data_IF_502697767493
#
_entry.id   IF_502697767493
#
_cell.length_a   1.000
_cell.length_b   1.000
_cell.length_c   1.000
_cell.angle_alpha   90.00
_cell.angle_beta   90.00
_cell.angle_gamma   90.00
#
_symmetry.space_group_name_H-M   'P 1'
#
loop_
_entity.id
_entity.type
_entity.pdbx_description
1 polymer ?
#
# COMPACT_ATOMS: atom_id res chain seq x y z
N UNK A 1 -13.34 25.27 3.58
CA UNK A 1 -12.68 24.48 4.50
C UNK A 1 -12.74 23.67 3.64
N UNK A 2 -11.98 22.59 2.86
CA UNK A 2 -12.27 21.18 1.96
C UNK A 2 -12.51 19.97 2.89
N UNK A 3 -11.53 19.72 4.15
CA UNK A 3 -11.43 18.57 4.83
C UNK A 3 -11.60 18.95 6.40
N UNK A 4 -12.24 18.51 6.97
CA UNK A 4 -12.26 17.88 8.53
C UNK A 4 -11.46 16.79 9.04
N UNK A 5 -10.32 17.40 9.99
CA UNK A 5 -9.75 15.92 10.58
C UNK A 5 -10.73 15.71 12.26
N UNK A 6 -10.76 14.41 12.34
CA UNK A 6 -11.48 14.27 13.49
C UNK A 6 -10.30 13.11 13.90
N UNK A 7 -9.54 13.47 15.40
CA UNK A 7 -8.92 12.51 15.98
C UNK A 7 -9.54 12.10 17.33
N UNK A 8 -9.65 11.27 18.39
CA UNK A 8 -9.82 10.83 19.19
C UNK A 8 -8.57 9.50 19.44
N UNK A 9 -8.63 9.39 20.76
CA UNK A 9 -7.82 8.40 21.54
C UNK A 9 -8.93 6.61 21.56
N UNK A 10 -8.22 6.24 21.07
CA UNK A 10 -8.90 5.01 20.96
C UNK A 10 -8.34 3.58 21.86
N UNK A 11 -9.47 3.03 22.56
CA UNK A 11 -9.23 1.87 23.45
C UNK A 11 -8.76 0.54 22.59
N UNK A 12 -7.44 0.18 23.42
CA UNK A 12 -6.89 -0.85 22.55
C UNK A 12 -6.43 -1.86 23.62
N UNK A 13 -6.84 -3.12 24.00
CA UNK A 13 -6.99 -3.42 24.72
C UNK A 13 -5.22 -4.18 25.16
N UNK A 14 -4.82 -3.59 25.93
CA UNK A 14 -3.52 -3.71 26.62
C UNK A 14 -3.47 -4.29 27.99
N UNK A 15 -3.34 -5.85 27.50
CA UNK A 15 -3.84 -6.17 28.95
C UNK A 15 -2.03 -5.75 29.95
N UNK A 16 -1.15 -5.41 29.60
CA UNK A 16 -0.31 -4.82 30.71
C UNK A 16 -0.44 -3.56 31.19
N UNK A 17 -1.62 -2.70 30.81
CA UNK A 17 -1.97 -1.68 31.84
C UNK A 17 -3.55 -2.06 32.73
N UNK A 18 -2.80 -1.75 33.82
CA UNK A 18 -3.61 -2.32 34.99
C UNK A 18 -4.63 -0.67 35.29
N UNK A 19 -5.32 -0.72 33.99
CA UNK A 19 -6.61 0.05 34.08
C UNK A 19 -7.86 -0.70 34.65
N UNK A 20 -8.59 0.70 35.61
CA UNK A 20 -9.93 -0.29 36.15
C UNK A 20 -10.63 0.50 34.87
N UNK A 21 -11.43 -0.97 34.40
CA UNK A 21 -12.55 0.07 33.21
C UNK A 21 -13.67 0.62 34.12
N UNK A 22 -14.16 1.58 33.85
CA UNK A 22 -15.31 1.84 33.75
C UNK A 22 -16.64 2.23 32.73
N UNK A 23 -17.20 1.76 32.77
CA UNK A 23 -18.53 1.52 31.67
C UNK A 23 -17.75 1.24 30.38
N UNK A 24 -18.09 2.76 29.51
CA UNK A 24 -17.41 2.44 28.29
C UNK A 24 -15.77 3.93 28.08
N UNK A 25 -15.55 3.82 29.62
CA UNK A 25 -13.94 4.63 29.79
C UNK A 25 -13.29 3.92 30.75
N UNK A 26 -12.39 5.01 31.12
CA UNK A 26 -11.83 4.65 32.08
C UNK A 26 -11.41 5.57 33.48
N UNK A 27 -11.31 5.71 34.45
CA UNK A 27 -11.38 6.76 35.52
C UNK A 27 -10.10 6.68 35.56
N UNK A 28 -8.73 7.90 35.36
CA UNK A 28 -7.63 8.34 35.42
C UNK A 28 -7.50 8.33 36.92
N UNK A 29 -5.91 7.96 36.75
CA UNK A 29 -5.55 8.62 38.45
C UNK A 29 -5.54 9.82 38.86
N UNK A 30 -6.54 10.45 38.67
CA UNK A 30 -6.72 12.32 38.25
C UNK A 30 -8.06 12.14 38.33
N UNK A 31 -8.57 11.36 38.74
CA UNK A 31 -10.08 10.95 38.98
C UNK A 31 -11.16 11.71 37.82
N UNK A 32 -10.72 12.07 36.44
CA UNK A 32 -11.23 12.60 35.51
C UNK A 32 -11.85 10.83 34.51
N UNK A 33 -12.86 11.36 34.33
CA UNK A 33 -13.57 9.93 33.28
C UNK A 33 -13.16 10.39 32.04
N UNK A 34 -12.38 9.83 31.29
CA UNK A 34 -12.33 9.48 29.97
C UNK A 34 -12.65 8.05 28.98
N UNK A 35 -13.64 8.88 28.27
CA UNK A 35 -14.00 7.96 27.38
C UNK A 35 -13.23 7.14 26.21
N UNK A 36 -12.79 5.68 26.58
CA UNK A 36 -12.23 5.77 25.16
C UNK A 36 -13.29 5.15 23.97
N UNK A 37 -13.04 5.79 22.35
CA UNK A 37 -13.89 4.87 21.70
C UNK A 37 -13.17 3.56 20.86
N UNK A 38 -13.55 2.73 20.74
CA UNK A 38 -13.50 1.68 19.56
C UNK A 38 -13.69 2.30 17.89
N UNK A 39 -12.42 1.90 17.58
CA UNK A 39 -12.19 2.67 16.18
C UNK A 39 -13.73 2.49 15.43
N UNK A 40 -14.46 1.40 15.56
CA UNK A 40 -15.75 1.44 15.17
C UNK A 40 -16.82 2.18 15.54
N UNK A 41 -16.71 2.43 16.38
CA UNK A 41 -17.34 3.54 17.19
C UNK A 41 -17.28 4.89 17.34
N UNK A 42 -16.39 5.16 17.09
CA UNK A 42 -16.02 6.31 16.86
C UNK A 42 -16.41 7.13 15.44
N UNK A 43 -15.76 5.99 14.44
CA UNK A 43 -16.51 5.88 12.79
C UNK A 43 -18.00 6.39 12.91
N UNK A 44 -18.92 5.48 13.57
CA UNK A 44 -20.28 5.42 13.79
C UNK A 44 -21.21 6.90 14.50
N UNK A 45 -20.06 6.99 15.96
CA UNK A 45 -20.43 8.52 15.69
C UNK A 45 -20.38 9.64 14.94
N UNK A 46 -19.31 9.52 14.51
CA UNK A 46 -18.96 10.87 13.30
C UNK A 46 -20.19 10.63 12.25
N UNK A 47 -20.20 9.48 11.36
CA UNK A 47 -20.80 9.22 10.47
C UNK A 47 -22.54 9.49 11.13
N UNK A 48 -22.59 9.89 12.52
CA UNK A 48 -24.15 9.62 12.65
C UNK A 48 -24.71 11.59 13.01
N UNK A 49 -23.55 12.34 13.02
CA UNK A 49 -23.36 13.55 13.79
C UNK A 49 -23.51 14.10 12.02
N UNK A 50 -22.71 13.99 11.70
CA UNK A 50 -22.07 14.58 10.45
C UNK A 50 -22.91 14.52 9.60
N UNK A 51 -23.77 13.25 9.19
CA UNK A 51 -24.50 12.53 8.20
C UNK A 51 -23.61 12.31 6.85
N UNK A 52 -23.00 11.94 7.08
CA UNK A 52 -21.31 11.28 5.98
C UNK A 52 -20.63 10.16 6.26
N UNK A 53 -19.99 9.40 5.45
CA UNK A 53 -19.29 8.73 5.51
C UNK A 53 -18.06 8.90 5.76
N UNK A 54 -17.42 8.70 6.74
CA UNK A 54 -16.22 9.31 7.20
C UNK A 54 -15.09 8.24 6.89
N UNK A 55 -13.66 8.82 6.76
CA UNK A 55 -12.64 8.24 6.30
C UNK A 55 -11.75 7.85 7.13
N UNK A 56 -11.52 6.46 7.51
CA UNK A 56 -10.75 5.97 8.44
C UNK A 56 -8.70 6.53 7.79
N UNK A 57 -8.17 7.15 8.02
CA UNK A 57 -6.67 6.81 7.58
C UNK A 57 -5.67 6.51 8.83
N UNK A 58 -6.10 6.11 10.22
CA UNK A 58 -5.62 5.59 11.04
C UNK A 58 -6.43 5.42 12.34
N UNK A 59 -5.75 4.41 13.14
CA UNK A 59 -6.61 4.49 14.22
C UNK A 59 -6.69 5.69 15.12
N UNK A 60 -7.85 6.14 15.24
CA UNK A 60 -8.70 7.31 15.93
C UNK A 60 -8.63 8.63 15.26
N UNK A 61 -8.05 8.62 13.73
CA UNK A 61 -8.01 9.70 12.82
C UNK A 61 -9.08 9.27 11.58
N UNK A 62 -10.21 10.31 11.66
CA UNK A 62 -10.42 9.89 10.04
C UNK A 62 -11.01 11.60 9.62
N UNK A 63 -10.99 11.40 8.45
CA UNK A 63 -11.09 12.66 7.05
C UNK A 63 -12.72 12.57 6.78
N UNK A 64 -13.25 13.75 7.09
CA UNK A 64 -14.98 14.32 6.68
C UNK A 64 -14.28 15.13 5.26
N UNK A 65 -14.80 14.81 4.37
CA UNK A 65 -15.25 15.90 3.69
C UNK A 65 -16.49 16.31 3.23
N UNK A 66 -16.88 17.23 3.08
CA UNK A 66 -18.02 18.08 2.71
C UNK A 66 -18.70 17.92 1.43
N UNK A 67 -18.03 17.82 0.14
CA UNK A 67 -17.96 16.98 -0.89
C UNK A 67 -17.99 15.59 -1.43
N UNK A 68 -18.86 14.93 -1.40
CA UNK A 68 -18.82 13.35 -1.77
C UNK A 68 -17.71 13.19 -3.13
N UNK A 69 -17.68 14.10 -3.91
CA UNK A 69 -16.88 13.88 -5.19
C UNK A 69 -15.51 13.87 -4.59
N UNK A 70 -15.11 15.22 -3.75
CA UNK A 70 -13.55 15.58 -3.32
C UNK A 70 -13.40 13.75 -2.21
N UNK A 71 -14.23 13.41 -1.42
CA UNK A 71 -14.53 12.23 -1.07
C UNK A 71 -14.14 10.89 -1.59
N UNK A 72 -14.53 10.76 -2.83
CA UNK A 72 -14.60 9.27 -3.79
C UNK A 72 -13.13 9.85 -4.36
N UNK A 73 -12.70 10.57 -4.64
CA UNK A 73 -11.69 11.11 -5.66
C UNK A 73 -10.52 10.87 -4.66
N UNK A 74 -10.59 10.83 -3.04
CA UNK A 74 -9.58 10.92 -2.35
C UNK A 74 -9.42 9.50 -2.28
N UNK A 75 -10.54 8.40 -1.93
CA UNK A 75 -10.43 7.21 -1.79
C UNK A 75 -9.86 6.14 -3.22
N UNK A 76 -10.42 6.75 -4.23
CA UNK A 76 -9.16 6.16 -5.13
C UNK A 76 -8.20 6.71 -5.61
N UNK A 77 -7.60 7.62 -5.38
CA UNK A 77 -6.23 8.43 -5.12
C UNK A 77 -5.49 7.29 -4.17
N UNK A 78 -5.92 6.67 -3.15
CA UNK A 78 -5.31 5.89 -2.36
C UNK A 78 -4.99 4.53 -2.25
N UNK A 79 -5.61 4.30 -3.26
CA UNK A 79 -5.23 3.04 -4.18
C UNK A 79 -5.11 2.52 -5.27
N UNK A 80 -4.43 4.29 -5.42
CA UNK A 80 -3.60 4.12 -6.92
C UNK A 80 -1.98 3.97 -7.40
N UNK A 81 -1.38 3.27 -8.07
CA UNK A 81 -0.14 2.81 -8.06
C UNK A 81 0.73 3.66 -8.90
N UNK A 82 1.79 3.22 -8.63
CA UNK A 82 3.23 4.48 -9.56
C UNK A 82 3.18 3.99 -11.06
N UNK A 83 3.57 4.60 -11.85
CA UNK A 83 3.41 4.21 -13.07
C UNK A 83 4.60 4.80 -13.52
N UNK A 84 5.60 4.16 -14.48
CA UNK A 84 7.00 5.39 -15.41
C UNK A 84 5.99 5.30 -17.01
N UNK A 85 6.36 6.12 -17.63
CA UNK A 85 6.45 6.73 -18.66
C UNK A 85 7.17 5.49 -19.53
N UNK A 86 6.58 4.81 -20.63
CA UNK A 86 7.43 4.21 -21.77
C UNK A 86 8.56 4.87 -21.84
N UNK A 87 9.77 3.72 -22.06
CA UNK A 87 11.09 3.89 -22.72
C UNK A 87 11.11 4.45 -24.31
N UNK A 88 11.75 5.06 -24.91
CA UNK A 88 11.84 5.26 -26.20
C UNK A 88 13.01 4.34 -26.57
N UNK A 89 12.41 3.96 -27.68
CA UNK A 89 13.19 2.95 -27.94
C UNK A 89 13.92 2.58 -29.52
N UNK A 90 12.90 3.67 -30.50
CA UNK A 90 12.61 4.01 -31.43
C UNK A 90 13.75 5.19 -31.92
N UNK A 91 14.50 5.47 -32.84
CA UNK A 91 14.55 7.20 -33.32
C UNK A 91 13.43 7.21 -34.47
N UNK A 92 12.49 7.71 -34.62
CA UNK A 92 11.05 7.98 -35.42
C UNK A 92 11.05 9.50 -35.44
N UNK A 93 11.64 9.74 -36.54
CA UNK A 93 12.29 11.31 -37.24
C UNK A 93 10.56 12.44 -36.72
N UNK A 94 9.58 11.63 -37.15
CA UNK A 94 8.53 12.31 -36.71
C UNK A 94 8.25 12.90 -35.42
N UNK A 95 8.39 11.73 -34.35
CA UNK A 95 8.73 11.83 -33.00
C UNK A 95 9.23 12.68 -32.65
N UNK A 96 10.71 13.11 -32.85
CA UNK A 96 11.71 13.71 -32.20
C UNK A 96 11.61 14.87 -32.72
N UNK A 97 10.85 14.90 -34.04
CA UNK A 97 10.29 16.63 -34.38
C UNK A 97 9.33 17.29 -32.97
N UNK A 98 8.63 16.05 -32.84
CA UNK A 98 7.16 16.38 -32.37
C UNK A 98 7.32 16.28 -30.93
N UNK A 99 8.70 15.72 -30.55
CA UNK A 99 8.52 15.23 -28.51
C UNK A 99 7.83 15.82 -27.56
N UNK A 100 8.30 17.57 -27.59
CA UNK A 100 7.55 17.86 -26.89
C UNK A 100 6.26 18.47 -26.83
N UNK A 101 5.60 18.40 -27.78
CA UNK A 101 4.35 18.58 -28.68
C UNK A 101 3.24 16.91 -27.64
N UNK A 102 4.24 15.43 -28.07
CA UNK A 102 3.61 14.68 -27.75
C UNK A 102 3.90 14.24 -25.75
N UNK A 103 4.51 14.55 -25.26
CA UNK A 103 5.21 14.86 -24.00
C UNK A 103 3.69 14.62 -23.32
N UNK A 104 3.00 15.94 -23.26
CA UNK A 104 1.69 16.06 -22.10
C UNK A 104 0.75 14.94 -22.70
N UNK A 105 0.90 14.21 -24.15
CA UNK A 105 0.56 13.27 -24.03
C UNK A 105 0.65 11.74 -23.43
N UNK A 106 1.64 11.64 -23.51
CA UNK A 106 2.27 10.54 -22.48
C UNK A 106 1.92 10.77 -21.16
N UNK A 107 2.76 11.61 -20.59
CA UNK A 107 2.49 12.50 -19.19
C UNK A 107 1.46 11.78 -18.68
N UNK A 108 0.21 12.78 -19.66
CA UNK A 108 -1.96 11.94 -19.71
C UNK A 108 -2.13 10.54 -19.22
N UNK A 109 -1.31 9.89 -20.55
CA UNK A 109 -2.03 8.25 -20.52
C UNK A 109 -0.83 7.70 -19.49
N UNK A 110 0.32 7.97 -19.18
CA UNK A 110 1.17 7.23 -18.01
C UNK A 110 -0.06 7.37 -16.45
N UNK A 111 0.04 8.87 -16.62
CA UNK A 111 -0.87 9.22 -15.10
C UNK A 111 -2.41 7.90 -15.08
N UNK A 112 -2.78 8.16 -16.78
CA UNK A 112 -4.51 7.81 -16.44
C UNK A 112 -4.75 6.24 -17.54
N UNK A 113 -4.00 5.86 -17.85
CA UNK A 113 -4.08 4.57 -18.83
C UNK A 113 -4.91 4.53 -19.63
N UNK A 114 -5.44 5.82 -20.49
CA UNK A 114 -5.78 6.18 -21.21
C UNK A 114 -5.91 7.23 -21.79
N UNK A 115 -5.96 7.45 -23.14
CA UNK A 115 -6.06 9.05 -24.08
C UNK A 115 -7.16 10.21 -23.73
N UNK A 116 -7.10 11.48 -23.22
CA UNK A 116 -7.18 12.58 -23.06
C UNK A 116 -9.03 12.28 -23.51
N UNK A 117 -9.71 13.25 -22.94
CA UNK A 117 -11.35 13.57 -23.71
C UNK A 117 -10.61 14.61 -24.01
N UNK A 118 -11.85 15.40 -25.46
CA UNK A 118 -11.20 16.62 -26.18
C UNK A 118 -11.96 18.01 -24.92
N UNK A 119 -12.62 17.48 -23.48
CA UNK A 119 -13.25 18.32 -22.34
C UNK A 119 -11.65 18.10 -21.24
N UNK A 120 -10.72 17.35 -21.26
CA UNK A 120 -9.73 17.51 -21.02
C UNK A 120 -8.73 17.62 -21.10
N UNK A 121 -8.67 18.26 -22.62
CA UNK A 121 -7.08 19.43 -22.83
C UNK A 121 -7.87 20.60 -23.04
N UNK A 122 -6.66 21.34 -23.23
CA UNK A 122 -6.73 22.89 -23.32
C UNK A 122 -7.25 23.12 -24.62
N UNK A 123 -8.05 24.20 -24.91
CA UNK A 123 -8.03 24.46 -26.33
C UNK A 123 -6.78 25.05 -27.36
N UNK A 124 -6.38 25.28 -27.06
CA UNK A 124 -4.81 25.64 -27.30
C UNK A 124 -3.92 23.76 -27.78
N UNK A 125 -3.79 23.51 -26.10
CA UNK A 125 -3.49 22.35 -26.60
C UNK A 125 -3.94 20.85 -27.98
N UNK A 126 -5.06 21.09 -28.22
CA UNK A 126 -6.49 20.58 -28.52
C UNK A 126 -6.02 20.66 -30.00
N UNK A 127 -5.90 22.51 -30.08
CA UNK A 127 -6.19 22.85 -31.49
C UNK A 127 -4.45 22.41 -32.02
N UNK A 128 -3.35 22.43 -31.55
CA UNK A 128 -2.11 22.17 -31.77
C UNK A 128 -1.88 20.60 -31.73
N UNK A 129 -2.86 20.13 -31.47
CA UNK A 129 -2.44 18.63 -31.64
C UNK A 129 -3.39 18.21 -32.96
N UNK A 130 -4.78 18.58 -33.42
CA UNK A 130 -5.61 18.34 -34.26
C UNK A 130 -4.75 19.19 -35.42
N UNK A 131 -3.95 20.56 -35.54
CA UNK A 131 -3.52 21.21 -36.62
C UNK A 131 -2.07 20.21 -37.54
N UNK A 132 -1.76 19.32 -36.21
CA UNK A 132 0.04 19.02 -36.48
C UNK A 132 -0.33 17.22 -37.11
N UNK A 133 -1.44 16.51 -36.64
CA UNK A 133 -1.68 15.30 -36.61
C UNK A 133 -2.94 14.60 -36.96
N UNK A 134 -3.83 15.75 -37.05
CA UNK A 134 -5.41 15.70 -37.41
C UNK A 134 -6.22 15.03 -36.10
N UNK A 135 -5.43 14.31 -35.08
CA UNK A 135 -6.38 13.58 -33.96
C UNK A 135 -5.87 13.64 -33.05
N UNK A 136 -6.09 12.90 -31.47
CA UNK A 136 -5.66 13.04 -30.68
C UNK A 136 -4.60 11.39 -30.57
N UNK A 137 -5.81 10.79 -31.14
CA UNK A 137 -5.37 9.27 -31.29
C UNK A 137 -4.49 8.78 -32.73
N UNK A 138 -4.46 10.24 -33.57
CA UNK A 138 -3.39 9.97 -34.44
C UNK A 138 -1.51 10.71 -34.14
N UNK A 139 -2.05 11.52 -33.38
CA UNK A 139 -0.64 11.68 -32.09
C UNK A 139 -0.29 11.04 -31.33
N UNK A 140 -0.90 9.79 -31.07
CA UNK A 140 -0.53 9.16 -30.09
C UNK A 140 0.15 7.73 -31.26
N UNK A 141 -0.68 7.63 -31.87
CA UNK A 141 0.24 6.17 -33.22
C UNK A 141 1.23 6.82 -33.28
N UNK A 142 2.10 8.01 -33.78
CA UNK A 142 3.33 8.64 -33.54
C UNK A 142 3.92 7.99 -32.18
N UNK A 143 3.45 8.31 -31.21
CA UNK A 143 4.03 8.01 -30.12
C UNK A 143 4.23 6.25 -30.07
N UNK A 144 3.50 5.61 -30.29
CA UNK A 144 3.64 4.19 -30.26
C UNK A 144 4.39 3.43 -31.08
N UNK A 145 4.83 4.69 -32.26
CA UNK A 145 6.22 3.91 -33.52
C UNK A 145 7.60 4.26 -32.70
N UNK A 146 7.46 5.11 -31.97
CA UNK A 146 8.70 5.39 -30.93
C UNK A 146 9.17 4.72 -29.62
N UNK A 147 8.30 4.01 -29.07
CA UNK A 147 7.74 3.15 -28.14
C UNK A 147 7.31 1.67 -27.70
N UNK A 148 7.41 1.28 -26.78
CA UNK A 148 6.60 -0.14 -26.67
C UNK A 148 5.21 0.03 -26.58
N UNK A 149 4.18 -1.11 -27.52
CA UNK A 149 2.98 -0.79 -27.43
C UNK A 149 2.23 -1.31 -26.07
N UNK A 150 3.27 -2.41 -25.84
CA UNK A 150 3.23 -3.54 -24.51
C UNK A 150 3.30 -2.91 -22.85
N UNK A 151 4.14 -1.61 -23.38
CA UNK A 151 4.72 -0.98 -21.75
C UNK A 151 3.19 0.04 -21.49
N UNK A 152 2.28 0.56 -22.74
CA UNK A 152 1.08 1.32 -22.61
C UNK A 152 0.00 0.59 -21.80
N UNK A 153 0.19 -0.65 -23.02
CA UNK A 153 -1.03 -1.84 -22.53
C UNK A 153 -1.23 -2.13 -20.88
N UNK A 154 0.56 -2.29 -20.24
CA UNK A 154 0.34 -2.69 -19.02
C UNK A 154 0.32 -1.64 -18.05
N UNK A 155 0.38 -0.28 -18.38
CA UNK A 155 0.21 1.20 -17.60
C UNK A 155 -1.86 1.10 -17.50
N UNK A 156 -2.58 1.18 -18.51
CA UNK A 156 -4.08 0.77 -19.14
C UNK A 156 -4.44 -0.63 -17.74
N UNK A 157 -3.46 -1.58 -17.96
CA UNK A 157 -4.24 -2.43 -16.65
C UNK A 157 -3.63 -2.85 -15.61
N UNK A 158 -2.66 -1.71 -15.08
CA UNK A 158 -2.39 -1.19 -14.25
C UNK A 158 -3.41 -0.20 -13.29
N UNK A 159 -4.20 0.72 -14.32
CA UNK A 159 -5.34 1.57 -13.99
C UNK A 159 -6.74 0.61 -14.23
N UNK A 160 -6.98 -0.01 -14.75
CA UNK A 160 -7.75 -1.13 -14.48
C UNK A 160 -8.13 -1.62 -12.88
N UNK A 161 -6.96 -2.25 -12.67
CA UNK A 161 -6.24 -2.96 -11.43
C UNK A 161 -6.52 -2.09 -10.24
N UNK A 162 -6.10 -0.79 -10.45
CA UNK A 162 -6.25 0.45 -9.31
C UNK A 162 -7.96 0.64 -8.85
N UNK A 163 -8.80 1.32 -10.28
CA UNK A 163 -10.15 1.15 -10.34
C UNK A 163 -10.46 0.04 -9.55
N UNK A 164 -10.40 -1.46 -9.92
CA UNK A 164 -11.15 -2.49 -9.27
C UNK A 164 -10.95 -2.58 -7.93
N UNK A 165 -9.90 -2.28 -7.61
CA UNK A 165 -9.37 -2.36 -5.99
C UNK A 165 -10.14 -1.74 -5.49
N UNK A 166 -10.52 0.17 -5.52
CA UNK A 166 -11.27 0.97 -5.44
C UNK A 166 -12.48 0.39 -5.12
N UNK A 167 -13.52 0.00 -6.55
CA UNK A 167 -15.07 -0.17 -7.05
C UNK A 167 -15.54 -1.45 -5.67
N UNK A 168 -14.04 -2.32 -5.74
CA UNK A 168 -14.76 -3.15 -4.90
C UNK A 168 -14.56 -2.92 -3.36
N UNK A 169 -13.58 -2.28 -3.07
CA UNK A 169 -13.43 -1.66 -1.68
C UNK A 169 -14.42 -0.95 -1.23
N UNK A 170 -15.16 -0.08 -1.84
CA UNK A 170 -16.45 0.62 -1.75
C UNK A 170 -17.57 -0.20 -1.83
N UNK A 171 -18.02 -1.59 -2.21
CA UNK A 171 -18.82 -2.55 -1.69
C UNK A 171 -19.28 -2.57 -0.19
N UNK A 172 -18.41 -2.43 0.55
CA UNK A 172 -18.21 -2.64 2.08
C UNK A 172 -19.01 -1.49 2.59
N UNK A 173 -19.18 -0.48 2.07
CA UNK A 173 -20.09 1.07 2.34
C UNK A 173 -21.03 1.27 1.71
N UNK A 174 -21.35 2.38 1.27
CA UNK A 174 -22.02 2.82 0.13
C UNK A 174 -21.21 3.00 -1.01
N UNK A 175 -21.57 1.91 -1.98
CA UNK A 175 -20.70 2.17 -3.64
C UNK A 175 -21.33 3.72 -3.98
N UNK A 176 -20.28 4.40 -4.65
CA UNK A 176 -21.11 5.64 -5.26
C UNK A 176 -21.83 5.49 -6.57
N UNK A 177 -22.91 5.97 -7.12
CA UNK A 177 -23.58 6.43 -7.81
C UNK A 177 -22.27 6.83 -9.25
N UNK A 178 -23.08 6.81 -10.35
CA UNK A 178 -21.89 7.59 -11.57
C UNK A 178 -21.37 8.95 -11.06
N UNK A 179 -22.69 9.80 -10.92
CA UNK A 179 -22.87 11.15 -10.87
C UNK A 179 -22.21 11.46 -9.65
N UNK A 180 -21.59 11.14 -8.39
CA UNK A 180 -20.94 10.83 -7.66
C UNK A 180 -19.60 11.16 -7.36
N UNK A 181 -19.34 10.37 -8.68
CA UNK A 181 -17.70 10.48 -8.95
C UNK A 181 -16.91 11.79 -9.67
N UNK A 182 -16.40 11.58 -9.46
CA UNK A 182 -15.62 13.39 -10.41
C UNK A 182 -14.86 12.92 -11.72
N UNK A 183 -15.72 13.88 -12.06
CA UNK A 183 -15.82 13.99 -14.13
C UNK A 183 -14.44 12.92 -14.44
N UNK A 184 -13.81 13.44 -13.88
CA UNK A 184 -12.00 12.25 -14.42
C UNK A 184 -12.34 11.37 -14.11
N UNK A 185 -12.78 10.58 -13.25
CA UNK A 185 -12.79 9.54 -12.85
C UNK A 185 -14.03 8.62 -13.45
N UNK A 186 -15.28 9.51 -14.20
CA UNK A 186 -15.88 9.01 -14.80
C UNK A 186 -15.84 8.76 -16.42
N UNK A 187 -14.68 9.66 -16.99
CA UNK A 187 -14.35 9.08 -17.94
C UNK A 187 -12.89 8.26 -18.22
N UNK A 188 -12.30 7.78 -16.84
CA UNK A 188 -11.18 6.28 -16.34
C UNK A 188 -12.33 5.07 -16.83
N UNK A 189 -13.48 5.20 -15.71
CA UNK A 189 -13.85 4.31 -16.17
C UNK A 189 -14.53 3.77 -17.56
N UNK A 190 -15.52 4.74 -17.71
CA UNK A 190 -15.74 4.75 -19.46
C UNK A 190 -14.58 4.12 -20.46
N UNK A 191 -13.52 5.22 -20.49
CA UNK A 191 -12.30 4.81 -21.45
C UNK A 191 -11.75 2.85 -20.74
N UNK A 192 -12.13 2.76 -19.73
CA UNK A 192 -10.84 1.76 -19.49
C UNK A 192 -11.80 0.13 -19.09
N UNK A 193 -13.23 0.68 -19.16
CA UNK A 193 -14.29 -0.83 -18.67
C UNK A 193 -15.60 -0.59 -19.80
N UNK A 194 -15.54 0.54 -20.84
CA UNK A 194 -16.71 0.71 -21.45
C UNK A 194 -17.94 1.25 -20.62
N UNK A 195 -18.12 0.94 -19.60
CA UNK A 195 -19.12 1.40 -18.91
C UNK A 195 -19.05 1.41 -16.97
N UNK A 196 -19.79 2.37 -15.82
CA UNK A 196 -19.94 2.02 -15.03
C UNK A 196 -20.17 0.34 -14.33
N UNK A 197 -21.26 0.18 -15.43
CA UNK A 197 -21.83 -1.51 -14.90
C UNK A 197 -20.84 -2.73 -15.04
N UNK A 198 -20.29 -2.12 -16.26
CA UNK A 198 -18.77 -3.13 -16.69
C UNK A 198 -18.20 -3.15 -15.54
N UNK A 199 -17.67 -1.95 -14.83
CA UNK A 199 -16.29 -1.53 -13.73
C UNK A 199 -17.03 -2.38 -12.62
N UNK A 200 -18.33 -1.93 -12.26
CA UNK A 200 -18.72 -2.78 -11.05
C UNK A 200 -18.80 -4.25 -10.70
N UNK A 201 -19.18 -5.09 -12.20
CA UNK A 201 -19.29 -6.20 -11.97
C UNK A 201 -17.96 -7.01 -12.38
N UNK A 202 -16.70 -6.35 -13.12
CA UNK A 202 -15.87 -6.75 -12.52
C UNK A 202 -15.11 -6.61 -11.19
N UNK A 203 -15.38 -6.16 -10.46
CA UNK A 203 -14.79 -5.98 -9.17
C UNK A 203 -15.45 -6.81 -8.12
N UNK A 204 -16.53 -6.82 -8.23
CA UNK A 204 -17.67 -7.44 -7.61
C UNK A 204 -17.16 -9.54 -8.10
N UNK A 205 -16.66 -9.54 -9.18
CA UNK A 205 -16.13 -11.43 -9.63
C UNK A 205 -14.71 -10.88 -8.51
N UNK A 206 -13.99 -9.80 -8.45
CA UNK A 206 -12.91 -9.71 -8.04
C UNK A 206 -12.70 -9.96 -6.65
N UNK A 207 -14.07 -9.61 -5.63
CA UNK A 207 -14.21 -9.86 -4.29
C UNK A 207 -14.58 -11.12 -3.77
N UNK A 208 -15.66 -11.61 -4.88
CA UNK A 208 -15.86 -13.38 -5.17
C UNK A 208 -14.53 -14.19 -4.89
N UNK A 209 -13.76 -13.48 -6.04
CA UNK A 209 -12.51 -14.71 -6.08
C UNK A 209 -11.55 -14.15 -4.52
N UNK A 210 -11.95 -13.04 -3.97
CA UNK A 210 -11.11 -12.80 -2.42
C UNK A 210 -11.54 -13.74 -1.26
N UNK A 211 -12.52 -13.98 -1.41
CA UNK A 211 -13.54 -15.23 -0.29
C UNK A 211 -13.03 -16.41 -0.63
N UNK A 212 -11.91 -16.76 -1.51
CA UNK A 212 -11.68 -18.15 -1.76
C UNK A 212 -10.36 -18.27 -0.93
N UNK A 213 -9.71 -18.72 0.15
CA UNK A 213 -8.53 -19.02 1.06
C UNK A 213 -8.01 -19.36 0.39
N UNK A 214 -7.97 -20.02 -1.09
CA UNK A 214 -7.13 -21.07 -1.77
C UNK A 214 -6.16 -20.12 -2.54
N UNK A 215 -7.31 -19.25 -3.30
CA UNK A 215 -6.91 -18.38 -4.28
C UNK A 215 -5.99 -17.21 -3.82
N UNK A 216 -6.16 -16.86 -2.64
CA UNK A 216 -5.25 -15.75 -1.63
C UNK A 216 -3.92 -16.41 -1.07
N UNK A 217 -3.68 -18.08 -1.06
CA UNK A 217 -2.73 -18.53 -0.88
C UNK A 217 -1.73 -18.55 -2.03
N UNK A 218 -2.36 -18.89 -3.03
CA UNK A 218 -1.90 -19.11 -4.34
C UNK A 218 -0.84 -17.58 -4.68
N UNK A 219 -1.94 -16.55 -4.68
CA UNK A 219 -1.29 -15.52 -4.82
C UNK A 219 0.02 -15.08 -3.98
N UNK A 220 -0.13 -15.01 -2.85
CA UNK A 220 0.91 -14.82 -2.07
C UNK A 220 2.12 -15.85 -2.36
N UNK A 221 1.60 -16.86 -2.10
CA UNK A 221 2.83 -17.92 -2.68
C UNK A 221 3.47 -17.41 -4.33
N UNK A 222 3.12 -16.82 -5.29
CA UNK A 222 3.08 -16.42 -6.83
C UNK A 222 4.04 -15.06 -6.85
N UNK A 223 3.80 -14.19 -5.61
CA UNK A 223 4.21 -13.22 -5.51
C UNK A 223 5.73 -12.83 -5.61
N UNK A 224 6.30 -12.00 -6.35
CA UNK A 224 7.90 -11.78 -6.78
C UNK A 224 8.00 -10.94 -5.96
N UNK A 225 7.48 -10.19 -5.25
CA UNK A 225 7.91 -9.39 -4.19
C UNK A 225 7.13 -9.86 -2.72
N UNK A 226 8.02 -9.73 -1.71
CA UNK A 226 7.93 -10.07 -0.15
C UNK A 226 8.79 -11.38 0.14
N UNK A 227 9.02 -11.24 0.95
CA UNK A 227 9.40 -12.53 1.90
C UNK A 227 8.30 -13.55 2.51
N UNK A 228 8.47 -14.92 2.03
CA UNK A 228 7.65 -15.80 1.85
C UNK A 228 8.50 -16.73 3.01
N UNK A 229 6.92 -16.61 3.79
CA UNK A 229 7.35 -17.79 5.39
C UNK A 229 6.02 -18.77 5.23
N UNK A 230 6.54 -19.55 6.07
CA UNK A 230 5.38 -20.82 5.90
C UNK A 230 3.74 -20.82 5.81
N UNK A 231 3.81 -19.71 6.44
CA UNK A 231 2.17 -19.00 6.55
C UNK A 231 1.82 -17.72 6.43
N UNK A 232 2.42 -17.16 5.97
CA UNK A 232 2.60 -15.45 5.63
C UNK A 232 3.77 -14.96 4.19
N UNK A 233 3.17 -14.35 3.96
CA UNK A 233 4.07 -13.27 3.11
C UNK A 233 4.04 -11.61 3.65
N UNK A 234 5.72 -11.64 3.69
CA UNK A 234 6.14 -10.19 4.58
C UNK A 234 5.95 -9.42 3.32
N UNK A 235 5.48 -7.99 3.09
CA UNK A 235 5.62 -7.21 1.78
C UNK A 235 6.16 -5.26 2.65
N UNK A 236 6.89 -4.62 2.02
CA UNK A 236 6.89 -3.72 2.68
C UNK A 236 6.21 -3.26 2.22
N UNK A 237 5.51 -1.90 3.20
CA UNK A 237 4.46 -0.87 2.73
C UNK A 237 4.56 -0.34 1.49
N UNK A 238 5.73 0.08 1.43
CA UNK A 238 6.15 0.81 0.19
C UNK A 238 5.88 -0.15 -1.64
N UNK A 239 5.97 -1.22 -1.33
CA UNK A 239 5.56 -2.38 -2.60
C UNK A 239 4.02 -2.51 -2.55
N UNK A 240 3.48 -2.67 -1.50
CA UNK A 240 2.09 -2.92 -1.84
C UNK A 240 1.19 -2.36 -3.06
N UNK A 241 1.65 -1.21 -3.58
CA UNK A 241 0.60 -1.02 -4.80
C UNK A 241 1.73 -1.88 -6.46
N UNK A 242 2.71 -2.34 -6.46
CA UNK A 242 3.28 -3.37 -6.77
C UNK A 242 2.76 -4.88 -6.89
N UNK A 243 1.79 -5.36 -6.05
CA UNK A 243 1.33 -6.65 -5.29
C UNK A 243 0.23 -6.76 -6.49
N UNK A 244 0.00 -7.79 -6.62
CA UNK A 244 -1.34 -8.42 -7.22
C UNK A 244 -2.71 -7.99 -7.08
N UNK A 245 -3.47 -7.82 -7.82
CA UNK A 245 -4.36 -6.99 -7.34
C UNK A 245 -5.48 -7.37 -6.20
N UNK A 246 -5.72 -8.39 -6.10
CA UNK A 246 -6.01 -9.15 -4.80
C UNK A 246 -5.61 -9.36 -3.87
N UNK A 247 -4.69 -8.99 -3.69
CA UNK A 247 -3.81 -8.91 -2.46
C UNK A 247 -3.82 -7.39 -2.00
N UNK A 248 -3.78 -6.55 -3.12
CA UNK A 248 -3.98 -5.00 -2.82
C UNK A 248 -5.09 -5.17 -2.06
N UNK A 249 -6.36 -5.79 -2.40
CA UNK A 249 -7.76 -5.70 -2.23
C UNK A 249 -7.70 -5.79 -0.83
N UNK A 250 -7.14 -7.18 -0.36
CA UNK A 250 -7.05 -8.10 0.68
C UNK A 250 -6.66 -6.79 2.05
N UNK A 251 -5.22 -6.01 1.78
CA UNK A 251 -5.19 -5.36 2.18
C UNK A 251 -6.22 -4.83 2.92
N UNK A 252 -6.49 -3.70 1.34
CA UNK A 252 -7.62 -2.62 1.43
C UNK A 252 -8.65 -3.19 2.61
N UNK A 253 -9.20 -4.50 2.28
CA UNK A 253 -9.99 -4.44 3.73
C UNK A 253 -9.89 -4.14 5.07
N UNK A 254 -8.88 -4.25 5.33
CA UNK A 254 -8.12 -3.94 6.83
C UNK A 254 -8.02 -2.02 6.68
N UNK A 255 -7.47 -1.72 5.53
CA UNK A 255 -6.75 -0.63 5.67
C UNK A 255 -8.28 0.56 5.46
N UNK A 256 -8.81 0.08 4.47
CA UNK A 256 -10.06 0.53 3.93
C UNK A 256 -11.44 1.31 5.51
N UNK A 257 -11.24 0.00 6.54
CA UNK A 257 -12.47 -0.16 7.76
C UNK A 257 -11.22 0.71 9.02
N UNK A 258 -10.38 0.18 9.38
CA UNK A 258 -9.63 0.80 10.82
C UNK A 258 -8.33 1.48 9.85
N UNK A 259 -7.76 1.81 8.59
CA UNK A 259 -6.97 2.87 8.56
C UNK A 259 -5.47 1.87 8.71
N UNK A 260 -4.37 2.56 8.00
CA UNK A 260 -3.26 2.06 8.08
C UNK A 260 -2.51 2.64 9.04
N UNK A 261 -1.88 2.10 10.30
CA UNK A 261 -1.18 3.02 10.92
C UNK A 261 0.31 4.16 10.10
N UNK A 262 0.49 5.14 10.16
CA UNK A 262 1.41 5.64 9.31
C UNK A 262 2.88 5.08 9.42
N UNK A 263 3.07 4.59 10.65
CA UNK A 263 4.51 4.15 11.21
C UNK A 263 4.62 2.72 10.53
N UNK A 264 3.56 1.68 10.09
CA UNK A 264 3.60 0.48 9.26
C UNK A 264 4.71 0.65 8.58
N UNK A 265 5.61 -0.59 8.56
CA UNK A 265 6.43 -0.97 7.60
C UNK A 265 6.42 -1.97 7.13
N UNK A 266 6.12 -2.75 7.58
CA UNK A 266 5.85 -4.22 6.44
C UNK A 266 4.92 -4.67 7.26
N UNK A 267 3.42 -5.35 6.05
CA UNK A 267 2.27 -5.61 5.98
C UNK A 267 2.57 -7.14 6.04
N UNK A 268 1.76 -8.35 7.15
CA UNK A 268 2.05 -9.63 7.25
C UNK A 268 1.00 -9.59 6.72
N UNK A 269 0.57 -10.45 5.61
CA UNK A 269 -0.44 -11.30 4.73
C UNK A 269 -0.73 -12.70 5.28
N UNK A 270 -1.44 -13.27 6.64
CA UNK A 270 -1.54 -14.31 6.92
C UNK A 270 -2.57 -15.73 5.72
N UNK A 271 -1.59 -16.42 5.43
CA UNK A 271 -2.88 -17.17 4.30
C UNK A 271 -3.42 -18.52 4.63
N UNK A 272 -3.45 -18.66 6.08
CA UNK A 272 -4.49 -19.92 6.62
C UNK A 272 -5.47 -18.77 7.71
N UNK A 273 -5.41 -18.03 8.09
CA UNK A 273 -6.70 -17.05 8.28
C UNK A 273 -6.84 -15.55 8.38
N UNK A 274 -8.07 -15.12 8.16
CA UNK A 274 -8.43 -13.96 7.40
C UNK A 274 -7.70 -13.02 8.14
N UNK A 275 -7.08 -13.04 7.98
CA UNK A 275 -5.94 -11.35 9.24
C UNK A 275 -4.78 -11.07 8.55
N UNK A 276 -4.87 -9.73 8.50
CA UNK A 276 -3.56 -8.71 7.64
C UNK A 276 -3.01 -8.39 9.18
N UNK A 277 -1.77 -8.08 9.32
CA UNK A 277 -0.90 -7.64 10.71
C UNK A 277 0.14 -6.64 9.99
N UNK A 278 0.39 -5.47 10.55
CA UNK A 278 0.91 -4.42 10.08
C UNK A 278 1.87 -4.27 11.39
N UNK A 279 3.19 -4.42 11.06
CA UNK A 279 4.36 -4.30 12.11
C UNK A 279 5.23 -3.21 12.09
N UNK A 280 5.69 -2.45 12.78
CA UNK A 280 6.38 -1.31 13.11
C UNK A 280 8.15 -1.35 12.99
N UNK A 281 8.99 -1.76 12.20
CA UNK A 281 10.17 -1.75 12.30
C UNK A 281 11.25 -0.47 12.63
N UNK A 282 11.37 -0.03 13.55
CA UNK A 282 12.35 0.67 14.39
C UNK A 282 13.52 0.63 12.78
N UNK A 283 13.41 2.20 12.64
CA UNK A 283 14.86 2.49 12.17
C UNK A 283 15.50 2.03 10.74
N UNK A 284 13.94 1.33 9.99
CA UNK A 284 14.32 0.76 9.48
C UNK A 284 15.25 0.03 8.11
N UNK A 285 15.75 1.74 7.72
CA UNK A 285 16.89 1.97 6.33
C UNK A 285 17.91 1.77 7.40
N UNK A 286 18.44 2.29 8.42
CA UNK A 286 19.34 2.71 9.27
C UNK A 286 20.12 1.50 9.57
N UNK A 287 19.25 0.77 10.31
CA UNK A 287 19.49 -0.72 10.86
C UNK A 287 19.61 -1.54 9.74
N UNK A 288 20.87 -2.80 10.21
CA UNK A 288 21.24 -3.92 9.53
C UNK A 288 19.90 -4.91 9.64
N UNK A 289 19.27 -4.97 10.70
CA UNK A 289 18.46 -5.86 11.68
C UNK A 289 17.50 -4.58 12.16
N UNK A 290 16.40 -4.71 12.06
CA UNK A 290 15.44 -3.02 12.29
C UNK A 290 14.76 -4.17 13.51
N UNK A 291 14.32 -3.32 14.34
CA UNK A 291 13.64 -4.42 15.89
C UNK A 291 12.39 -3.85 15.95
N UNK A 292 11.56 -4.63 15.54
CA UNK A 292 10.12 -5.42 15.46
C UNK A 292 9.41 -4.41 17.23
N UNK A 293 9.24 -2.87 16.94
CA UNK A 293 8.89 -2.26 17.78
C UNK A 293 7.63 -2.49 18.57
N UNK A 294 6.29 -2.70 17.80
CA UNK A 294 5.06 -2.90 17.40
C UNK A 294 4.60 -3.91 16.60
N UNK A 295 2.86 -4.21 16.82
CA UNK A 295 2.59 -5.05 15.73
C UNK A 295 0.59 -4.49 16.24
N UNK A 296 -0.03 -4.54 14.83
CA UNK A 296 -1.49 -4.25 15.01
C UNK A 296 -1.65 -5.81 14.05
N UNK A 297 -2.59 -6.42 14.51
CA UNK A 297 -3.27 -7.58 13.69
C UNK A 297 -4.68 -7.06 13.82
N UNK A 298 -5.06 -7.37 12.76
CA UNK A 298 -6.95 -7.49 12.37
C UNK A 298 -7.76 -8.50 11.66
N UNK A 299 -8.38 -8.73 12.86
CA UNK A 299 -9.21 -9.78 11.91
C UNK A 299 -10.13 -9.32 10.87
N UNK A 300 -10.02 -9.88 9.36
CA UNK A 300 -10.85 -9.48 8.61
C UNK A 300 -12.84 -10.23 8.72
N UNK A 301 -12.58 -10.94 9.85
CA UNK A 301 -14.42 -11.62 10.16
C UNK A 301 -14.83 -10.66 10.86
N UNK A 302 -14.11 -10.20 11.60
CA UNK A 302 -15.08 -9.14 12.93
C UNK A 302 -14.50 -8.01 13.32
N UNK A 303 -13.63 -7.82 12.57
CA UNK A 303 -12.83 -6.51 12.21
C UNK A 303 -11.81 -6.07 13.63
N UNK A 304 -12.14 -7.50 14.82
CA UNK A 304 -11.12 -7.09 15.75
C UNK A 304 -9.62 -6.85 15.67
N UNK A 305 -9.44 -5.46 16.64
CA UNK A 305 -7.97 -5.16 16.47
C UNK A 305 -6.91 -5.60 17.47
N UNK A 306 -6.34 -6.43 17.53
CA UNK A 306 -5.03 -6.81 18.78
C UNK A 306 -3.64 -5.69 18.37
N UNK A 307 -3.29 -4.95 19.19
CA UNK A 307 -2.31 -4.93 19.39
C UNK A 307 -1.03 -5.09 20.22
N UNK A 308 -0.04 -5.45 20.01
CA UNK A 308 1.25 -5.62 20.58
C UNK A 308 2.35 -4.91 20.90
N UNK A 309 3.20 -4.22 21.86
CA UNK A 309 4.23 -3.63 21.74
C UNK A 309 4.86 -4.71 22.15
N UNK A 310 6.61 -4.74 21.90
CA UNK A 310 7.53 -5.43 22.17
C UNK A 310 8.40 -5.35 23.09
N UNK A 311 9.19 -5.89 23.63
CA UNK A 311 10.05 -5.86 24.88
C UNK A 311 11.51 -5.20 23.94
N UNK A 312 11.32 -3.99 24.34
CA UNK A 312 12.51 -2.80 24.03
C UNK A 312 14.27 -3.67 24.10
N UNK A 313 14.37 -4.25 25.17
CA UNK A 313 15.50 -5.15 25.81
C UNK A 313 15.75 -6.12 24.78
N UNK A 314 15.16 -7.26 24.55
CA UNK A 314 15.00 -8.87 23.52
C UNK A 314 14.61 -7.80 22.56
N UNK A 315 13.98 -7.44 21.17
CA UNK A 315 13.05 -7.42 20.23
C UNK A 315 13.04 -8.51 19.28
N UNK A 316 12.70 -8.65 19.00
CA UNK A 316 12.16 -9.84 17.83
C UNK A 316 13.20 -8.73 16.36
N UNK A 317 14.03 -9.61 15.84
CA UNK A 317 14.43 -8.99 14.49
C UNK A 317 14.23 -9.35 12.90
N UNK A 318 14.32 -8.35 12.05
CA UNK A 318 13.84 -8.75 11.25
C UNK A 318 15.12 -9.03 10.17
N UNK A 319 15.08 -10.23 9.46
CA UNK A 319 16.10 -10.80 8.94
C UNK A 319 16.35 -10.67 7.62
N UNK A 320 17.08 -10.49 6.52
CA UNK A 320 17.10 -10.88 5.07
C UNK A 320 15.61 -9.39 4.83
N UNK A 321 15.65 -8.41 5.01
CA UNK A 321 14.49 -7.22 4.84
C UNK A 321 14.33 -7.23 3.55
N UNK A 322 15.79 -7.48 2.80
CA UNK A 322 16.12 -7.11 1.19
C UNK A 322 14.56 -7.74 0.36
N UNK A 323 14.48 -9.06 1.17
CA UNK A 323 12.49 -10.30 0.21
C UNK A 323 12.00 -9.16 0.78
N UNK A 324 11.56 -8.43 1.76
CA UNK A 324 10.25 -7.33 1.71
C UNK A 324 10.35 -6.24 0.79
N UNK A 325 10.85 -6.00 -0.14
CA UNK A 325 11.56 -4.59 -0.77
C UNK A 325 11.29 -5.36 -2.48
N UNK A 326 10.77 -4.60 -2.94
CA UNK A 326 10.15 -4.23 -4.92
C UNK A 326 12.01 -3.64 -5.05
N UNK A 327 12.52 -4.38 -6.27
CA UNK A 327 14.04 -3.99 -6.92
C UNK A 327 14.14 -2.48 -6.73
N UNK A 328 13.21 -1.55 -7.28
CA UNK A 328 13.04 -0.27 -7.58
C UNK A 328 13.49 0.49 -6.29
N UNK A 329 13.61 -0.52 -5.06
CA UNK A 329 13.60 0.36 -3.73
C UNK A 329 14.96 1.42 -3.37
N UNK A 330 15.07 2.40 -3.64
CA UNK A 330 16.59 2.82 -3.06
C UNK A 330 18.04 2.28 -2.65
N UNK A 331 17.53 1.58 -1.40
CA UNK A 331 18.36 0.98 -0.54
C UNK A 331 18.48 -0.44 -0.60
N UNK A 332 18.11 -1.51 -1.95
CA UNK A 332 17.84 -2.64 -2.03
C UNK A 332 19.09 -3.24 -2.26
N UNK A 333 20.06 -2.67 -3.18
CA UNK A 333 21.32 -3.39 -3.76
C UNK A 333 21.87 -3.66 -2.46
N UNK A 334 22.06 -2.39 -1.35
CA UNK A 334 22.97 -2.74 -0.29
C UNK A 334 22.40 -3.39 0.57
N UNK A 335 21.20 -3.35 0.99
CA UNK A 335 20.64 -4.57 1.97
C UNK A 335 20.61 -6.10 1.22
N UNK A 336 19.87 -6.54 -0.13
CA UNK A 336 20.95 -7.56 -0.62
C UNK A 336 22.16 -8.22 -0.55
N UNK A 337 23.24 -7.17 -0.79
CA UNK A 337 24.36 -7.08 -0.30
C UNK A 337 24.67 -8.17 1.21
N UNK A 338 24.27 -7.26 2.11
CA UNK A 338 24.01 -7.93 3.25
C UNK A 338 23.91 -8.93 3.44
N UNK A 339 22.57 -9.36 3.36
CA UNK A 339 21.97 -10.57 3.52
C UNK A 339 22.98 -12.04 2.42
N UNK A 340 23.64 -11.57 1.34
CA UNK A 340 24.00 -12.39 0.86
C UNK A 340 25.70 -12.65 1.37
N UNK A 341 26.37 -11.29 2.24
CA UNK A 341 27.12 -11.82 2.82
C UNK A 341 27.09 -12.72 4.30
N UNK A 342 25.68 -12.60 4.78
CA UNK A 342 25.40 -13.27 6.06
C UNK A 342 25.23 -15.04 5.88
N UNK A 343 24.66 -15.17 4.40
CA UNK A 343 24.28 -16.39 4.25
C UNK A 343 25.92 -17.38 4.07
N UNK A 344 27.02 -16.20 3.17
CA UNK A 344 27.87 -17.30 3.36
C UNK A 344 28.90 -17.22 4.11
N UNK A 345 28.63 -16.60 5.41
CA UNK A 345 28.92 -16.75 6.69
C UNK A 345 28.31 -17.45 7.57
N UNK A 346 27.52 -18.18 7.10
CA UNK A 346 26.88 -19.02 7.78
C UNK A 346 25.41 -18.82 9.22
N UNK A 347 25.11 -17.08 9.05
CA UNK A 347 24.65 -16.45 10.19
C UNK A 347 23.19 -16.67 9.54
N UNK A 348 22.43 -17.37 9.00
CA UNK A 348 21.65 -17.37 8.09
C UNK A 348 20.87 -18.66 8.57
N UNK A 349 21.63 -20.00 9.12
CA UNK A 349 21.36 -21.40 9.01
C UNK A 349 20.16 -21.42 10.43
N UNK A 350 20.47 -21.04 11.38
CA UNK A 350 19.49 -21.12 11.90
C UNK A 350 18.60 -19.65 12.49
N UNK A 351 17.62 -19.57 11.82
CA UNK A 351 16.55 -18.71 11.84
C UNK A 351 15.93 -18.32 12.88
N UNK A 352 15.68 -19.74 13.91
CA UNK A 352 14.76 -19.62 15.01
C UNK A 352 15.88 -19.01 15.97
N UNK A 353 16.99 -19.38 16.15
CA UNK A 353 17.81 -18.98 16.98
C UNK A 353 18.51 -17.65 17.06
N UNK A 354 18.52 -17.20 15.73
CA UNK A 354 18.58 -15.26 15.64
C UNK A 354 17.34 -14.64 15.76
N UNK A 355 16.35 -15.16 15.90
CA UNK A 355 14.77 -14.45 15.83
C UNK A 355 15.21 -13.27 16.80
N UNK A 356 15.71 -13.05 17.89
CA UNK A 356 15.73 -12.15 18.63
C UNK A 356 17.08 -11.19 19.14
N UNK A 357 17.46 -10.02 19.50
CA UNK A 357 18.33 -8.98 19.86
C UNK A 357 19.53 -9.82 20.24
N UNK A 358 19.31 -10.91 21.61
CA UNK A 358 20.25 -11.66 21.86
C UNK A 358 20.80 -12.85 21.41
N UNK A 359 19.70 -13.15 20.66
CA UNK A 359 20.31 -15.11 19.90
C UNK A 359 21.08 -14.49 19.19
N UNK A 360 20.60 -13.25 18.29
CA UNK A 360 21.95 -12.37 16.91
C UNK A 360 23.22 -12.05 17.65
N UNK A 361 23.06 -11.67 18.56
CA UNK A 361 24.22 -11.04 19.18
C UNK A 361 25.28 -12.15 19.22
N UNK A 362 24.73 -13.72 19.87
CA UNK A 362 25.18 -14.70 20.38
C UNK A 362 25.85 -15.81 18.48
N UNK A 363 24.64 -15.33 17.89
CA UNK A 363 25.32 -15.92 16.64
C UNK A 363 26.55 -15.00 16.15
N UNK A 364 26.44 -13.75 15.97
CA UNK A 364 27.46 -13.24 15.64
C UNK A 364 29.06 -13.32 16.48
N UNK A 365 28.80 -13.25 17.65
CA UNK A 365 29.93 -13.70 18.63
C UNK A 365 30.48 -15.29 18.45
N UNK A 366 29.79 -16.65 18.25
CA UNK A 366 29.85 -17.51 17.78
C UNK A 366 30.99 -17.63 16.45
N UNK A 367 30.36 -16.98 15.19
CA UNK A 367 31.15 -16.81 13.90
C UNK A 367 32.21 -16.34 13.89
N UNK A 368 32.68 -15.34 14.98
CA UNK A 368 33.83 -14.17 15.54
C UNK A 368 33.36 -13.05 14.32
N UNK A 369 32.16 -12.60 14.43
CA UNK A 369 31.54 -11.90 13.33
C UNK A 369 31.05 -10.76 13.88
N UNK A 370 30.80 -9.13 13.46
CA UNK A 370 30.59 -8.01 13.52
C UNK A 370 30.15 -7.71 12.40
N UNK A 371 29.19 -6.16 12.82
CA UNK A 371 28.31 -5.42 11.65
C UNK A 371 28.91 -4.67 11.85
N UNK A 372 29.06 -3.75 10.42
CA UNK A 372 29.45 -2.32 10.44
C UNK A 372 28.47 -2.04 9.19
N UNK A 373 27.62 -1.37 9.67
CA UNK A 373 25.94 -0.70 9.57
C UNK A 373 26.23 -2.05 8.36
N UNK A 374 25.57 -1.88 7.37
CA UNK A 374 25.13 -3.08 6.16
C UNK A 374 26.48 -4.06 5.57
N UNK A 375 27.31 -4.55 6.43
CA UNK A 375 28.68 -5.31 6.03
C UNK A 375 29.04 -6.09 7.24
N UNK A 376 29.10 -7.34 6.96
CA UNK A 376 29.53 -8.27 7.61
C UNK A 376 30.79 -8.31 7.82
N UNK A 377 31.92 -8.15 8.99
CA UNK A 377 33.74 -8.27 9.06
C UNK A 377 34.10 -9.26 10.16
N UNK A 378 34.91 -9.91 10.09
CA UNK A 378 35.31 -10.06 11.22
C UNK A 378 36.00 -9.71 12.58
N UNK A 379 35.37 -10.01 13.89
CA UNK A 379 35.55 -8.98 14.57
C UNK A 379 36.81 -9.32 15.36
N UNK A 380 37.41 -7.90 15.56
CA UNK A 380 39.21 -8.10 15.57
C UNK A 380 39.02 -8.22 17.26
N UNK A 381 40.41 -9.48 17.45
CA UNK A 381 39.91 -10.11 19.01
C UNK A 381 40.80 -8.86 20.09
N UNK A 382 39.74 -8.28 20.51
CA UNK A 382 41.05 -7.98 21.91
C UNK A 382 42.17 -8.54 22.12
N UNK A 383 42.91 -7.52 21.68
CA UNK A 383 44.35 -7.73 22.67
C UNK A 383 44.53 -7.87 24.01
#
# INVERSE_FOLDING_TARGET
>A
QKVLIVAAQVLIDDRTRGVIAYGDGIITSRNTFQKYYEQAELKAYIDQVLGVDAIPIALGIYFVFRDETQAEAFRAARFRSRTTAPRIRLKVSQFEQYRDRLQPLMDFYTDRGRLPSVAELGAQELTSLQATFGSIKRAFTVVLQATDAGEWDAIADKRRNDLLVYLALSHFGHRPKFKDLSPQLQQDIKALFGSYQQACTAADLMLMTLGRPEMLEQRCRQSPIGQQRPHSLWVHVSALDQLDPLLRLYEGCASRTIGRPEAATVVKFHVQKPQITYLVFAEFDKQPHPALKTSMAISLQDLYVRYRDYDPDNPPLLHQKDQTLAPDYPSYAKFAKLSQQEQKWGLLDDVKAIFDQRGWNHCLAAHGAELRGHRVVRRKQAD
#
